data_IF_116490805839
#
_entry.id   IF_116490805839
#
_cell.length_a   1.000
_cell.length_b   1.000
_cell.length_c   1.000
_cell.angle_alpha   90.00
_cell.angle_beta   90.00
_cell.angle_gamma   90.00
#
_symmetry.space_group_name_H-M   'P 1'
#
loop_
_entity.id
_entity.type
_entity.pdbx_description
1 polymer ?
#
# COMPACT_ATOMS: atom_id res chain seq x y z
N UNK A 1 -43.96 0.27 -32.14
CA UNK A 1 -42.99 0.99 -31.50
C UNK A 1 -42.12 0.35 -30.57
N UNK A 2 -42.30 -1.01 -29.57
CA UNK A 2 -41.28 -1.22 -29.05
C UNK A 2 -40.59 -2.24 -29.76
N UNK A 3 -40.84 -2.89 -31.10
CA UNK A 3 -40.02 -4.07 -31.17
C UNK A 3 -39.29 -3.46 -32.21
N UNK A 4 -39.29 -2.18 -33.17
CA UNK A 4 -38.22 -1.41 -33.57
C UNK A 4 -36.88 -0.78 -32.86
N UNK A 5 -37.38 -0.36 -31.26
CA UNK A 5 -36.70 -0.05 -30.42
C UNK A 5 -35.73 -1.15 -29.67
N UNK A 6 -36.18 -1.92 -29.85
CA UNK A 6 -35.23 -3.40 -29.83
C UNK A 6 -34.53 -3.91 -30.82
N UNK A 7 -34.80 -4.01 -31.88
CA UNK A 7 -33.96 -3.91 -33.15
C UNK A 7 -32.32 -3.44 -33.28
N UNK A 8 -32.98 -1.61 -32.47
CA UNK A 8 -32.13 -0.96 -33.07
C UNK A 8 -31.25 -0.87 -31.76
N UNK A 9 -31.51 -1.14 -30.36
CA UNK A 9 -30.59 -1.89 -29.66
C UNK A 9 -29.56 -2.56 -29.76
N UNK A 10 -29.88 -3.78 -30.58
CA UNK A 10 -29.44 -4.79 -30.74
C UNK A 10 -28.48 -4.27 -31.92
N UNK A 11 -28.70 -3.95 -32.78
CA UNK A 11 -27.79 -3.55 -33.31
C UNK A 11 -26.41 -2.50 -33.54
N UNK A 12 -26.89 -1.95 -32.45
CA UNK A 12 -25.17 -1.11 -31.86
C UNK A 12 -24.29 -1.86 -30.42
N UNK A 13 -25.11 -2.85 -30.21
CA UNK A 13 -24.01 -4.22 -29.65
C UNK A 13 -23.26 -4.61 -30.74
N UNK A 14 -24.05 -4.92 -31.90
CA UNK A 14 -22.90 -6.09 -32.93
C UNK A 14 -21.94 -5.29 -33.60
N UNK A 15 -21.91 -3.65 -33.27
CA UNK A 15 -21.30 -2.83 -34.11
C UNK A 15 -19.55 -2.24 -32.95
N UNK A 16 -20.32 -2.64 -31.83
CA UNK A 16 -19.10 -2.49 -30.97
C UNK A 16 -17.73 -3.31 -30.96
N UNK A 17 -18.40 -4.68 -31.54
CA UNK A 17 -16.86 -6.12 -31.89
C UNK A 17 -16.04 -5.88 -32.60
N UNK A 18 -16.65 -4.51 -33.34
CA UNK A 18 -15.49 -4.86 -34.70
C UNK A 18 -14.30 -3.85 -34.55
N UNK A 19 -14.09 -3.31 -33.36
CA UNK A 19 -12.88 -2.43 -33.07
C UNK A 19 -11.55 -2.48 -32.52
N UNK A 20 -11.47 -4.32 -32.75
CA UNK A 20 -10.34 -5.04 -31.99
C UNK A 20 -9.87 -5.88 -33.27
N UNK A 21 -8.97 -5.73 -34.25
CA UNK A 21 -8.90 -6.40 -34.89
C UNK A 21 -7.36 -6.20 -36.08
N UNK A 22 -6.36 -6.42 -35.92
CA UNK A 22 -5.47 -6.76 -36.95
C UNK A 22 -4.40 -5.33 -37.04
N UNK A 23 -2.98 -5.35 -36.51
CA UNK A 23 -1.52 -5.35 -36.83
C UNK A 23 -1.09 -5.97 -37.61
N UNK A 24 -0.55 -6.76 -38.05
CA UNK A 24 0.67 -7.88 -38.07
C UNK A 24 1.46 -7.33 -39.02
N UNK A 25 2.77 -7.38 -38.33
CA UNK A 25 4.12 -7.81 -38.79
C UNK A 25 4.67 -6.98 -40.13
N UNK A 26 5.85 -6.13 -39.06
CA UNK A 26 6.91 -5.94 -40.81
C UNK A 26 7.86 -5.88 -39.59
N UNK A 27 9.16 -6.82 -40.10
CA UNK A 27 10.12 -6.60 -39.06
C UNK A 27 10.94 -4.72 -39.99
N UNK A 28 11.79 -4.62 -38.72
CA UNK A 28 13.14 -3.58 -39.25
C UNK A 28 13.81 -3.65 -37.72
N UNK A 29 15.50 -4.20 -37.56
CA UNK A 29 15.88 -3.81 -36.13
C UNK A 29 16.23 -2.03 -36.93
N UNK A 30 15.58 -1.30 -35.46
CA UNK A 30 16.29 -0.28 -34.82
C UNK A 30 16.26 -0.24 -33.69
N UNK A 31 17.59 -0.17 -32.54
CA UNK A 31 17.22 -0.02 -31.58
C UNK A 31 17.11 1.48 -31.63
N UNK A 32 15.97 1.70 -30.74
CA UNK A 32 15.37 3.03 -30.81
C UNK A 32 15.03 2.77 -29.01
N UNK A 33 16.19 2.98 -28.04
CA UNK A 33 16.12 3.40 -26.50
C UNK A 33 14.22 4.13 -26.50
N UNK A 34 13.37 3.84 -27.13
CA UNK A 34 11.70 4.15 -26.35
C UNK A 34 12.12 3.63 -24.85
N UNK A 35 12.30 4.82 -23.93
CA UNK A 35 12.11 5.17 -22.86
C UNK A 35 10.45 4.49 -22.86
N UNK A 36 9.77 3.72 -22.39
CA UNK A 36 8.58 3.25 -21.86
C UNK A 36 8.02 4.48 -20.80
N UNK A 37 7.11 5.20 -21.48
CA UNK A 37 6.62 6.41 -20.57
C UNK A 37 6.18 5.80 -19.66
N UNK A 38 6.26 6.04 -18.44
CA UNK A 38 5.99 4.86 -17.12
C UNK A 38 4.55 5.70 -16.93
N UNK A 39 3.77 4.43 -16.90
CA UNK A 39 2.04 4.43 -16.76
C UNK A 39 2.06 5.19 -15.21
N UNK A 40 1.08 6.34 -14.87
CA UNK A 40 1.22 6.70 -13.71
C UNK A 40 0.46 6.20 -12.64
N UNK A 41 1.31 5.68 -11.34
CA UNK A 41 1.14 5.05 -10.24
C UNK A 41 0.44 5.82 -9.14
N UNK A 42 -0.43 5.93 -8.43
CA UNK A 42 -1.03 6.27 -7.10
C UNK A 42 -0.68 5.46 -6.34
N UNK A 43 -0.30 5.14 -5.57
CA UNK A 43 0.24 4.67 -4.39
C UNK A 43 -0.40 5.06 -2.83
N UNK A 44 -0.85 4.03 -2.04
CA UNK A 44 -1.31 4.13 -0.71
C UNK A 44 -0.60 3.88 0.35
N UNK A 45 0.24 4.45 1.63
CA UNK A 45 0.60 4.13 2.28
C UNK A 45 0.07 4.06 3.61
N UNK A 46 -0.50 2.80 4.25
CA UNK A 46 -0.78 3.29 5.09
C UNK A 46 0.29 3.19 6.90
N UNK A 47 -0.11 3.98 7.74
CA UNK A 47 0.65 4.59 8.76
C UNK A 47 0.24 4.26 10.04
N UNK A 48 -0.42 4.99 10.55
CA UNK A 48 -0.79 4.78 11.80
C UNK A 48 -2.35 6.33 12.80
N UNK A 49 -2.29 5.88 13.71
CA UNK A 49 -3.45 6.85 13.88
C UNK A 49 -2.78 8.56 13.58
N UNK A 50 -3.30 9.49 13.54
CA UNK A 50 -3.36 10.84 13.46
C UNK A 50 -2.16 11.61 14.09
N UNK A 51 -2.31 11.16 15.85
CA UNK A 51 -1.21 11.85 16.85
C UNK A 51 0.07 10.60 16.81
N UNK A 52 -0.15 9.83 16.10
CA UNK A 52 1.43 8.83 16.36
C UNK A 52 2.18 9.33 15.12
N UNK A 53 3.49 8.04 15.31
CA UNK A 53 5.03 8.86 15.14
C UNK A 53 4.97 8.40 13.40
N UNK A 54 3.95 7.40 13.51
CA UNK A 54 3.59 6.96 11.99
C UNK A 54 2.97 7.42 11.11
N UNK A 55 1.98 8.68 11.37
CA UNK A 55 1.28 9.65 10.65
C UNK A 55 2.25 10.61 10.10
N UNK A 56 2.88 11.10 11.15
CA UNK A 56 3.98 12.19 10.85
C UNK A 56 4.95 11.67 10.16
N UNK A 57 5.62 10.59 10.09
CA UNK A 57 6.67 10.19 9.53
C UNK A 57 6.23 9.85 8.09
N UNK A 58 5.76 8.93 8.58
CA UNK A 58 5.00 8.74 7.04
C UNK A 58 4.03 9.63 5.83
N UNK A 59 3.60 10.78 6.42
CA UNK A 59 3.47 12.31 5.49
C UNK A 59 4.52 12.59 5.05
N UNK A 60 5.91 12.70 6.18
CA UNK A 60 7.16 13.31 5.42
C UNK A 60 7.59 12.58 4.47
N UNK A 61 7.79 11.25 4.67
CA UNK A 61 8.61 10.31 3.43
C UNK A 61 7.46 10.11 2.06
N UNK A 62 6.00 10.28 1.76
CA UNK A 62 5.34 10.72 0.91
C UNK A 62 6.02 11.95 0.10
N UNK A 63 6.05 12.82 0.76
CA UNK A 63 6.67 14.22 0.34
C UNK A 63 7.74 13.65 -0.38
N UNK A 64 8.76 13.46 0.52
CA UNK A 64 10.29 13.46 0.04
C UNK A 64 9.84 12.55 -1.07
N UNK A 65 9.68 11.46 -1.06
CA UNK A 65 9.64 10.38 -1.82
C UNK A 65 8.91 11.28 -3.92
N UNK A 66 7.63 11.73 -3.63
CA UNK A 66 7.09 12.01 -4.49
C UNK A 66 7.57 13.28 -4.87
N UNK A 67 8.42 14.12 -3.96
CA UNK A 67 9.41 15.15 -5.02
C UNK A 67 10.85 14.97 -5.36
N UNK A 68 11.15 13.35 -5.10
CA UNK A 68 12.07 12.41 -6.22
C UNK A 68 11.56 11.83 -7.49
N UNK A 69 10.33 11.34 -7.34
CA UNK A 69 10.05 10.66 -8.17
C UNK A 69 8.93 11.53 -9.05
N UNK A 70 8.63 12.89 -8.72
CA UNK A 70 7.82 13.45 -9.74
C UNK A 70 7.93 13.00 -11.29
N UNK A 71 9.02 12.91 -12.05
CA UNK A 71 9.18 12.74 -13.64
C UNK A 71 9.03 11.15 -13.35
N UNK A 72 8.64 10.68 -12.59
CA UNK A 72 8.30 8.87 -13.21
C UNK A 72 7.02 8.74 -12.78
N UNK A 73 5.92 9.58 -12.54
CA UNK A 73 4.31 9.92 -12.44
C UNK A 73 4.04 8.86 -10.94
N UNK A 74 4.69 8.43 -10.14
CA UNK A 74 4.70 8.01 -9.19
C UNK A 74 3.94 9.30 -8.31
N UNK A 75 3.05 8.75 -7.38
CA UNK A 75 2.43 9.67 -6.28
C UNK A 75 2.14 8.40 -5.17
N UNK A 76 2.89 8.86 -3.85
CA UNK A 76 2.37 8.21 -2.79
C UNK A 76 1.37 9.09 -1.87
N UNK A 77 0.21 8.63 -1.27
CA UNK A 77 -0.58 8.94 -0.37
C UNK A 77 -0.25 8.87 0.77
N UNK A 78 0.26 9.77 2.22
CA UNK A 78 -0.33 8.40 3.47
C UNK A 78 -1.22 8.99 3.99
N UNK A 79 -2.11 7.53 4.26
CA UNK A 79 -3.07 7.68 4.89
C UNK A 79 -2.86 6.60 6.54
N UNK A 80 -4.17 7.61 7.18
CA UNK A 80 -4.11 7.04 8.93
C UNK A 80 -4.71 5.60 9.02
N UNK A 81 -4.18 4.71 9.87
CA UNK A 81 -4.72 3.73 10.21
C UNK A 81 -4.61 3.37 11.62
N UNK A 82 -4.87 1.76 11.88
CA UNK A 82 -4.88 1.67 13.20
C UNK A 82 -3.25 0.72 13.79
N UNK A 83 -2.27 1.56 12.61
CA UNK A 83 -0.73 0.85 12.43
C UNK A 83 -0.47 -0.67 12.19
N UNK A 84 0.14 -1.20 12.82
CA UNK A 84 1.08 -2.66 12.11
C UNK A 84 0.85 -3.60 11.45
N UNK A 85 -0.95 -4.09 12.95
CA UNK A 85 -1.75 -5.38 12.12
C UNK A 85 -2.65 -5.21 11.12
N UNK A 86 -3.04 -3.60 10.89
CA UNK A 86 -4.12 -3.16 9.79
C UNK A 86 -3.13 -3.20 8.73
N UNK A 87 -2.22 -2.38 8.92
CA UNK A 87 -1.29 -2.04 7.76
C UNK A 87 -1.34 -3.17 6.49
N UNK A 88 -0.84 -4.62 7.59
CA UNK A 88 -0.50 -5.89 7.28
C UNK A 88 -1.15 -6.50 5.98
N UNK A 89 -2.76 -6.38 6.72
CA UNK A 89 -4.09 -6.72 6.34
C UNK A 89 -4.58 -6.24 4.85
N UNK A 90 -4.11 -4.67 5.23
CA UNK A 90 -4.53 -4.27 3.84
C UNK A 90 -3.60 -4.20 3.04
N UNK A 91 -2.39 -4.58 3.24
CA UNK A 91 -1.51 -5.18 1.84
C UNK A 91 -1.87 -6.37 1.27
N UNK A 92 -2.01 -7.45 2.22
CA UNK A 92 -2.51 -8.77 2.10
C UNK A 92 -3.97 -8.51 1.15
N UNK A 93 -4.76 -8.47 1.43
CA UNK A 93 -5.84 -7.90 0.71
C UNK A 93 -5.73 -7.19 -0.74
N UNK A 94 -4.46 -6.64 -0.97
CA UNK A 94 -4.54 -5.83 -1.99
C UNK A 94 -5.12 -4.15 -1.99
N UNK A 95 -5.75 -4.00 -0.52
CA UNK A 95 -6.07 -2.66 -0.26
C UNK A 95 -5.24 -1.46 -0.25
N UNK A 96 -3.73 -1.67 -0.04
CA UNK A 96 -3.15 -0.53 0.18
C UNK A 96 -1.67 -1.18 -0.53
N UNK A 97 -0.97 -0.76 -0.91
CA UNK A 97 0.33 -0.76 -1.25
C UNK A 97 1.66 -0.86 -0.71
N UNK A 98 1.69 0.05 0.29
CA UNK A 98 2.83 -0.03 1.13
C UNK A 98 2.59 0.15 2.67
N UNK A 99 3.05 -0.14 3.94
CA UNK A 99 3.02 0.26 5.27
C UNK A 99 4.15 0.42 6.35
N UNK A 100 3.90 0.70 7.19
CA UNK A 100 4.77 1.02 8.27
C UNK A 100 4.48 0.07 9.12
N UNK A 101 4.99 -0.74 9.55
CA UNK A 101 4.92 -1.68 10.76
C UNK A 101 6.05 -2.10 11.46
N UNK A 102 6.01 -2.42 12.12
CA UNK A 102 6.90 -3.00 13.47
C UNK A 102 7.37 -4.35 13.07
N UNK A 103 8.42 -4.72 13.47
CA UNK A 103 8.85 -6.03 13.06
C UNK A 103 9.02 -7.30 13.43
N UNK A 104 8.15 -7.23 14.86
CA UNK A 104 8.09 -8.04 15.86
C UNK A 104 6.03 -8.07 15.28
N UNK A 105 5.47 -7.11 14.66
CA UNK A 105 4.44 -7.79 14.14
C UNK A 105 4.40 -8.11 12.70
N UNK A 106 5.36 -7.49 11.78
CA UNK A 106 5.50 -8.81 10.25
C UNK A 106 6.16 -9.91 10.66
N UNK A 107 6.76 -10.19 11.83
CA UNK A 107 7.34 -11.80 12.07
C UNK A 107 5.80 -12.57 12.21
N UNK A 108 5.05 -12.25 13.43
CA UNK A 108 3.93 -12.74 13.88
C UNK A 108 3.12 -12.72 12.33
N UNK A 109 3.01 -12.08 11.40
CA UNK A 109 2.46 -11.68 10.32
C UNK A 109 2.43 -12.94 9.96
N UNK A 110 3.61 -12.95 9.31
CA UNK A 110 4.41 -14.41 8.31
C UNK A 110 3.90 -15.42 8.83
N UNK A 111 4.31 -15.50 10.83
CA UNK A 111 4.14 -17.48 10.92
C UNK A 111 2.51 -17.44 10.79
N UNK A 112 1.90 -16.09 10.77
CA UNK A 112 0.10 -15.84 11.07
C UNK A 112 -0.10 -16.79 12.35
N UNK A 113 0.79 -15.94 13.34
CA UNK A 113 0.09 -15.89 14.80
C UNK A 113 -0.17 -14.49 15.44
N UNK A 114 -0.42 -14.77 16.84
CA UNK A 114 -0.78 -13.08 17.74
C UNK A 114 -2.38 -12.62 16.91
N UNK A 115 -2.06 -11.61 16.26
CA UNK A 115 -3.14 -10.91 15.95
C UNK A 115 -3.83 -11.42 14.13
N UNK A 116 -2.81 -12.41 13.93
CA UNK A 116 -2.99 -12.89 12.62
C UNK A 116 -3.68 -14.32 12.32
N UNK A 117 -4.92 -14.28 11.56
CA UNK A 117 -5.33 -15.70 11.61
C UNK A 117 -4.98 -16.91 10.88
N UNK A 118 -4.23 -16.18 9.86
CA UNK A 118 -3.07 -16.81 8.95
C UNK A 118 -2.27 -16.27 8.26
N UNK A 119 -1.06 -17.29 8.10
CA UNK A 119 0.64 -16.40 7.24
C UNK A 119 -0.23 -15.09 6.33
N UNK A 120 0.41 -14.08 6.77
CA UNK A 120 0.73 -13.24 5.59
C UNK A 120 2.13 -13.58 4.87
N UNK A 121 2.44 -13.76 3.47
CA UNK A 121 3.65 -14.27 3.01
C UNK A 121 3.36 -13.44 1.21
N UNK A 122 2.72 -12.70 1.06
CA UNK A 122 2.59 -11.44 0.04
C UNK A 122 3.61 -9.83 0.71
N UNK A 123 3.67 -9.89 1.57
CA UNK A 123 4.69 -8.64 1.84
C UNK A 123 5.86 -9.01 1.26
N UNK A 124 6.36 -7.74 1.35
CA UNK A 124 8.59 -8.00 1.41
C UNK A 124 8.96 -6.57 2.20
N UNK A 125 10.00 -6.56 2.64
CA UNK A 125 10.66 -5.30 3.49
C UNK A 125 11.05 -4.46 3.01
N UNK A 126 10.92 -3.47 2.69
CA UNK A 126 11.93 -2.33 1.60
C UNK A 126 13.10 -1.93 2.43
N UNK A 127 13.02 -1.83 3.75
CA UNK A 127 14.12 -1.16 4.97
C UNK A 127 13.02 -0.87 5.93
N UNK A 128 14.19 0.07 7.08
CA UNK A 128 14.39 0.15 7.71
C UNK A 128 14.21 1.49 8.29
N UNK A 129 13.00 2.07 8.80
CA UNK A 129 12.85 3.70 8.80
C UNK A 129 13.38 4.30 10.34
N UNK A 130 12.98 3.70 11.08
CA UNK A 130 13.86 4.05 12.62
C UNK A 130 13.62 2.74 13.46
N UNK A 131 14.29 3.07 14.80
CA UNK A 131 14.16 1.70 15.85
C UNK A 131 13.61 2.29 16.99
N UNK A 132 12.59 1.69 17.18
CA UNK A 132 11.75 1.61 18.08
C UNK A 132 11.98 0.46 19.49
N UNK A 133 11.94 1.85 20.36
CA UNK A 133 12.42 1.50 22.01
C UNK A 133 11.37 1.34 22.93
N UNK A 134 11.41 0.17 23.40
CA UNK A 134 10.44 -0.30 24.46
C UNK A 134 11.11 0.74 25.74
N UNK A 135 9.45 1.73 25.63
CA UNK A 135 9.60 2.48 27.39
C UNK A 135 8.97 2.09 28.31
N UNK A 136 9.08 2.41 29.14
CA UNK A 136 8.11 1.79 30.65
C UNK A 136 7.65 3.17 31.40
N UNK A 137 6.75 3.61 31.31
CA UNK A 137 6.95 5.30 32.01
C UNK A 137 5.73 4.81 33.43
N UNK A 138 6.56 4.99 34.59
CA UNK A 138 5.21 5.21 36.03
C UNK A 138 5.01 6.32 36.29
N UNK A 139 3.73 6.97 36.83
CA UNK A 139 3.79 7.81 37.68
C UNK A 139 4.51 8.22 39.00
N UNK A 140 4.85 9.28 39.49
CA UNK A 140 6.27 9.34 40.33
C UNK A 140 5.21 8.75 41.77
N UNK A 141 4.67 8.85 41.57
CA UNK A 141 3.64 9.06 42.96
C UNK A 141 3.74 7.38 43.35
N UNK A 142 3.91 6.15 42.28
CA UNK A 142 4.09 4.75 42.49
C UNK A 142 5.03 4.48 43.36
N UNK A 143 6.23 5.19 43.20
CA UNK A 143 7.40 4.88 43.98
C UNK A 143 8.23 3.76 43.70
N UNK A 144 7.55 3.25 42.30
CA UNK A 144 8.14 2.22 41.70
C UNK A 144 9.39 2.82 40.85
N UNK A 145 10.37 1.51 41.13
CA UNK A 145 11.82 1.81 41.00
C UNK A 145 12.18 1.15 39.72
N UNK A 146 11.69 -0.02 39.81
CA UNK A 146 11.82 -1.30 38.91
C UNK A 146 10.50 -1.94 38.14
N UNK A 147 10.26 -2.66 37.70
CA UNK A 147 8.80 -2.99 36.95
C UNK A 147 8.66 -4.27 37.89
N UNK A 148 9.62 -4.76 38.54
CA UNK A 148 8.43 -5.72 39.89
C UNK A 148 7.89 -5.05 40.32
N UNK A 149 7.72 -3.70 41.15
CA UNK A 149 7.25 -3.22 41.84
C UNK A 149 6.22 -2.37 41.02
N UNK A 150 5.68 -2.83 40.13
CA UNK A 150 4.73 -2.53 39.67
C UNK A 150 3.10 -3.56 39.36
N UNK A 151 3.81 -4.87 40.47
CA UNK A 151 2.85 -5.84 40.51
C UNK A 151 1.50 -5.21 41.53
N UNK A 152 0.43 -5.05 40.94
CA UNK A 152 -0.84 -5.34 41.47
C UNK A 152 -1.04 -6.25 42.52
#
# INVERSE_FOLDING_TARGET
MKKFLSLLLALILVLSLAACGEQQSGGSDDSDNSGTAATPQDLVMGTGSTGGTYFALGGAMANAINDKLANQKITITAQATGASVENLNLINAGEMDLGIAMNNVAANAFDGVGAFNAPVTNVSSIGVVYNEVYQIVANASTGAKNVEDLKG
#
